data_IF_061377653386
#
_entry.id   IF_061377653386
#
_cell.length_a   1.000
_cell.length_b   1.000
_cell.length_c   1.000
_cell.angle_alpha   90.00
_cell.angle_beta   90.00
_cell.angle_gamma   90.00
#
_symmetry.space_group_name_H-M   'P 1'
#
loop_
_entity.id
_entity.type
_entity.pdbx_description
1 polymer ?
#
# COMPACT_ATOMS: atom_id res chain seq x y z
N UNK A 1 58.23 -17.10 10.23
CA UNK A 1 58.35 -18.26 9.82
C UNK A 1 57.09 -18.03 8.45
N UNK A 2 57.47 -18.35 7.35
CA UNK A 2 57.25 -17.61 5.82
C UNK A 2 57.27 -19.37 5.42
N UNK A 3 55.82 -20.17 4.85
CA UNK A 3 55.79 -21.40 4.05
C UNK A 3 55.18 -20.70 2.71
N UNK A 4 56.38 -21.02 1.81
CA UNK A 4 56.22 -20.65 0.02
C UNK A 4 56.21 -22.44 -0.09
N UNK A 5 54.73 -22.99 -0.71
CA UNK A 5 54.76 -24.05 -1.47
C UNK A 5 53.80 -23.76 -2.73
N UNK A 6 54.98 -23.30 -3.52
CA UNK A 6 54.13 -23.83 -5.12
C UNK A 6 54.08 -25.46 -5.76
N UNK A 7 53.07 -25.67 -6.46
CA UNK A 7 52.80 -26.72 -6.92
C UNK A 7 52.55 -26.61 -8.23
N UNK A 8 53.54 -26.40 -9.68
CA UNK A 8 53.17 -26.46 -10.93
C UNK A 8 51.79 -27.37 -11.65
N UNK A 9 51.49 -26.54 -12.43
CA UNK A 9 51.01 -27.14 -13.87
C UNK A 9 51.12 -28.03 -14.40
N UNK A 10 50.02 -28.95 -14.93
CA UNK A 10 50.30 -29.92 -16.15
C UNK A 10 48.94 -28.98 -17.38
N UNK A 11 49.83 -28.62 -18.01
CA UNK A 11 48.96 -28.25 -19.66
C UNK A 11 49.70 -29.39 -20.72
N UNK A 12 48.64 -29.87 -21.06
CA UNK A 12 48.51 -30.93 -22.48
C UNK A 12 47.06 -30.20 -23.37
N UNK A 13 47.65 -29.73 -24.50
CA UNK A 13 46.47 -30.10 -25.82
C UNK A 13 46.58 -31.36 -26.50
N UNK A 14 45.99 -31.44 -27.08
CA UNK A 14 45.13 -30.42 -28.43
C UNK A 14 43.61 -31.70 -29.06
N UNK A 15 42.54 -30.91 -29.12
CA UNK A 15 42.35 -30.78 -30.81
C UNK A 15 41.28 -30.01 -31.10
N UNK A 16 40.80 -29.16 -31.83
CA UNK A 16 39.73 -28.84 -32.16
C UNK A 16 39.11 -29.67 -33.51
N UNK A 17 37.78 -29.72 -33.31
CA UNK A 17 36.79 -29.83 -34.28
C UNK A 17 35.65 -29.06 -34.19
N UNK A 18 35.57 -28.69 -35.31
CA UNK A 18 34.13 -27.40 -36.02
C UNK A 18 33.46 -28.17 -36.25
N UNK A 19 32.07 -28.59 -35.51
CA UNK A 19 31.07 -29.55 -36.51
C UNK A 19 29.85 -28.61 -36.30
N UNK A 20 29.28 -27.33 -36.86
CA UNK A 20 28.11 -27.01 -36.95
C UNK A 20 27.56 -27.86 -37.40
N UNK A 21 26.23 -28.16 -36.61
CA UNK A 21 24.74 -28.67 -37.11
C UNK A 21 23.35 -27.55 -36.23
N UNK A 22 23.21 -26.66 -37.17
CA UNK A 22 21.90 -25.83 -36.79
C UNK A 22 20.51 -27.10 -36.90
N UNK A 23 20.15 -27.11 -36.26
CA UNK A 23 18.69 -27.65 -35.90
C UNK A 23 17.87 -27.33 -35.03
N UNK A 24 16.90 -26.33 -35.76
CA UNK A 24 15.55 -25.95 -34.64
C UNK A 24 14.70 -27.15 -34.09
N UNK A 25 14.17 -26.19 -32.60
CA UNK A 25 13.00 -26.67 -32.01
C UNK A 25 12.34 -27.72 -31.43
N UNK A 26 11.95 -27.20 -30.45
CA UNK A 26 11.13 -27.74 -28.78
C UNK A 26 11.97 -28.17 -27.86
N UNK A 27 12.12 -27.49 -26.68
CA UNK A 27 12.53 -27.68 -25.26
C UNK A 27 11.26 -28.22 -24.70
N UNK A 28 11.63 -29.83 -25.01
CA UNK A 28 10.43 -30.29 -23.56
C UNK A 28 11.77 -31.20 -22.44
N UNK A 29 11.50 -30.45 -21.55
CA UNK A 29 12.31 -31.21 -20.08
C UNK A 29 11.86 -32.28 -19.57
N UNK A 30 12.54 -33.07 -19.33
CA UNK A 30 12.65 -34.91 -18.67
C UNK A 30 11.96 -34.38 -17.14
N UNK A 31 10.94 -35.67 -17.35
CA UNK A 31 10.82 -36.50 -16.29
C UNK A 31 11.58 -36.89 -15.22
N UNK A 32 11.94 -36.20 -14.27
CA UNK A 32 12.62 -36.79 -13.28
C UNK A 32 12.07 -37.34 -12.05
N UNK A 33 11.95 -38.33 -11.70
CA UNK A 33 11.79 -38.66 -9.94
C UNK A 33 11.64 -38.46 -8.72
N UNK A 34 10.71 -38.74 -7.92
CA UNK A 34 10.38 -38.53 -7.07
C UNK A 34 11.21 -38.57 -5.80
N UNK A 35 11.70 -37.32 -5.55
CA UNK A 35 11.52 -37.77 -3.95
C UNK A 35 10.75 -37.27 -3.33
N UNK A 36 10.73 -37.91 -2.08
CA UNK A 36 9.55 -38.14 -1.23
C UNK A 36 9.78 -37.46 0.01
N UNK A 37 9.28 -36.14 -0.22
CA UNK A 37 10.36 -35.38 1.26
C UNK A 37 8.89 -34.61 2.23
N UNK A 38 8.59 -35.29 3.27
CA UNK A 38 7.57 -34.75 3.99
C UNK A 38 7.46 -33.01 4.70
N UNK A 39 7.10 -32.56 3.83
CA UNK A 39 6.48 -31.11 4.01
C UNK A 39 5.63 -30.55 5.34
N UNK A 40 6.59 -30.14 6.42
CA UNK A 40 5.92 -29.34 7.98
C UNK A 40 4.89 -28.49 6.96
N UNK A 41 3.83 -27.82 7.41
CA UNK A 41 3.21 -26.50 7.38
C UNK A 41 3.87 -25.31 7.05
N UNK A 42 4.34 -24.71 5.80
CA UNK A 42 4.64 -23.35 5.45
C UNK A 42 3.40 -23.18 5.62
N UNK A 43 3.03 -21.96 6.57
CA UNK A 43 1.80 -20.89 6.23
C UNK A 43 2.23 -20.02 5.33
N UNK A 44 1.71 -20.32 3.83
CA UNK A 44 1.74 -19.45 2.94
C UNK A 44 0.64 -18.81 3.87
N UNK A 45 1.08 -17.68 3.46
CA UNK A 45 -0.04 -16.46 3.36
C UNK A 45 -0.99 -16.97 2.48
N UNK A 46 -1.99 -16.64 2.32
CA UNK A 46 -2.76 -16.93 1.48
C UNK A 46 -3.57 -16.10 0.72
N UNK A 47 -2.20 -16.00 -0.65
CA UNK A 47 -2.76 -15.48 -1.39
C UNK A 47 -3.97 -15.28 -1.99
N UNK A 48 -4.64 -14.34 -1.30
CA UNK A 48 -6.40 -13.75 -2.27
C UNK A 48 -6.37 -13.92 -3.50
N UNK A 49 -6.47 -14.72 -3.82
CA UNK A 49 -6.76 -15.48 -5.47
C UNK A 49 -8.43 -14.37 -5.52
N UNK A 50 -8.48 -13.12 -5.78
CA UNK A 50 -9.59 -12.52 -6.33
C UNK A 50 -9.91 -13.38 -7.48
N UNK A 51 -11.11 -14.50 -6.91
CA UNK A 51 -11.51 -14.85 -8.79
C UNK A 51 -12.53 -14.26 -9.26
N UNK A 52 -13.47 -13.15 -8.62
CA UNK A 52 -14.12 -12.27 -9.20
C UNK A 52 -13.03 -10.83 -8.74
N UNK A 53 -12.83 -9.88 -9.53
CA UNK A 53 -12.67 -8.39 -9.53
C UNK A 53 -14.35 -7.86 -9.00
N UNK A 54 -14.83 -7.29 -7.93
CA UNK A 54 -16.36 -7.10 -7.41
C UNK A 54 -16.42 -5.55 -8.89
N UNK A 55 -17.46 -6.24 -9.07
CA UNK A 55 -18.23 -5.15 -10.46
C UNK A 55 -18.33 -4.16 -9.08
N UNK A 56 -18.27 -2.67 -9.92
CA UNK A 56 -18.42 -1.31 -9.46
C UNK A 56 -19.95 -1.28 -8.81
N UNK A 57 -20.25 -2.10 -8.51
CA UNK A 57 -21.81 -2.07 -8.35
C UNK A 57 -22.09 -1.89 -6.88
N UNK A 58 -20.51 -2.83 -6.85
CA UNK A 58 -20.88 -3.17 -4.77
C UNK A 58 -20.16 -2.00 -3.98
N UNK A 59 -19.37 -1.12 -4.92
CA UNK A 59 -19.12 0.17 -4.24
C UNK A 59 -20.19 1.25 -4.63
N UNK A 60 -20.08 2.11 -3.93
CA UNK A 60 -20.85 3.57 -3.93
C UNK A 60 -19.62 4.19 -4.45
N UNK A 61 -19.39 3.84 -6.12
CA UNK A 61 -18.40 4.95 -6.97
C UNK A 61 -18.66 6.16 -7.44
N UNK A 62 -20.07 6.21 -7.10
CA UNK A 62 -20.86 7.33 -7.18
C UNK A 62 -20.42 8.43 -6.24
N UNK A 63 -19.68 9.47 -6.86
CA UNK A 63 -19.52 10.29 -5.40
C UNK A 63 -20.64 11.34 -4.56
N UNK A 64 -20.98 10.76 -3.45
CA UNK A 64 -21.71 11.90 -3.18
C UNK A 64 -21.90 13.12 -3.23
N UNK A 65 -23.28 13.73 -3.46
CA UNK A 65 -22.93 15.16 -3.85
C UNK A 65 -22.45 16.05 -2.77
N UNK A 66 -21.10 16.40 -3.73
CA UNK A 66 -20.05 17.33 -2.55
C UNK A 66 -20.70 18.44 -2.58
N UNK A 67 -20.77 19.13 -0.91
CA UNK A 67 -20.77 20.29 -0.71
C UNK A 67 -19.71 21.29 -0.39
N UNK A 68 -19.17 20.93 -1.91
CA UNK A 68 -17.61 21.72 -2.41
C UNK A 68 -18.08 23.94 -2.84
N UNK A 69 -17.16 23.97 -2.34
CA UNK A 69 -17.24 25.74 -2.24
C UNK A 69 -17.63 25.78 -4.00
N UNK A 70 -18.12 26.95 -4.00
CA UNK A 70 -18.82 27.78 -5.90
C UNK A 70 -17.36 27.80 -6.55
N UNK A 71 -17.10 26.95 -7.79
CA UNK A 71 -16.10 27.21 -8.55
C UNK A 71 -15.84 28.91 -9.27
N UNK A 72 -14.75 28.96 -9.33
CA UNK A 72 -14.47 30.43 -10.14
C UNK A 72 -15.36 30.74 -11.36
N UNK A 73 -15.35 31.40 -11.81
CA UNK A 73 -16.10 31.87 -12.92
C UNK A 73 -15.36 31.52 -14.32
N UNK A 74 -15.14 31.09 -15.23
CA UNK A 74 -14.49 30.73 -16.25
C UNK A 74 -14.10 32.07 -16.78
N UNK A 75 -12.86 32.20 -16.85
CA UNK A 75 -11.79 33.24 -17.69
C UNK A 75 -11.34 34.23 -16.56
N UNK A 76 -11.60 34.17 -15.62
CA UNK A 76 -10.79 34.41 -14.72
C UNK A 76 -9.26 34.04 -14.14
N UNK A 77 -8.42 34.71 -14.16
CA UNK A 77 -6.82 34.07 -13.74
C UNK A 77 -7.03 34.27 -12.40
N UNK A 78 -6.92 33.05 -11.51
CA UNK A 78 -7.12 33.04 -10.33
C UNK A 78 -5.66 33.61 -9.80
N UNK A 79 -5.16 34.14 -8.53
CA UNK A 79 -4.51 34.56 -8.46
C UNK A 79 -3.73 33.30 -7.40
N UNK A 80 -2.57 32.83 -7.03
CA UNK A 80 -1.92 31.90 -6.08
C UNK A 80 -2.71 31.73 -5.19
N UNK A 81 -2.57 32.82 -4.21
CA UNK A 81 -3.49 32.71 -3.20
C UNK A 81 -4.99 32.57 -3.33
N UNK A 82 -5.82 32.95 -4.35
CA UNK A 82 -6.98 31.91 -4.51
C UNK A 82 -7.13 30.63 -4.71
N UNK A 83 -6.69 30.24 -5.64
CA UNK A 83 -6.00 28.70 -6.21
C UNK A 83 -5.91 28.04 -4.21
N UNK A 84 -4.95 28.15 -3.79
CA UNK A 84 -4.51 27.96 -2.57
C UNK A 84 -5.48 27.51 -1.50
N UNK A 85 -6.13 28.60 -1.26
CA UNK A 85 -7.77 29.08 -0.50
C UNK A 85 -8.65 28.30 -1.00
N UNK A 86 -8.97 27.78 -1.89
CA UNK A 86 -9.83 27.10 -2.86
C UNK A 86 -9.76 25.37 -2.75
N UNK A 87 -7.99 25.21 -2.90
CA UNK A 87 -7.77 23.85 -2.57
C UNK A 87 -8.14 23.53 -0.64
N UNK A 88 -7.64 24.07 0.01
CA UNK A 88 -8.10 24.06 1.86
C UNK A 88 -9.21 24.13 2.28
N UNK A 89 -10.32 24.60 0.90
CA UNK A 89 -11.76 25.24 1.46
C UNK A 89 -12.31 23.88 2.06
N UNK A 90 -12.94 24.13 3.47
CA UNK A 90 -13.54 22.92 4.20
C UNK A 90 -12.67 21.88 4.22
N UNK A 91 -11.68 22.15 4.62
CA UNK A 91 -10.60 21.22 5.79
C UNK A 91 -10.53 21.62 6.88
N UNK A 92 -10.53 21.15 8.50
CA UNK A 92 -10.56 21.68 9.45
C UNK A 92 -8.92 21.86 9.26
N UNK A 93 -8.94 23.22 10.02
CA UNK A 93 -7.29 23.62 10.33
C UNK A 93 -6.48 22.90 10.69
N UNK A 94 -6.64 21.98 11.90
CA UNK A 94 -5.80 21.22 12.54
C UNK A 94 -5.54 19.86 11.84
N UNK A 95 -6.45 19.48 11.03
CA UNK A 95 -6.15 18.55 10.01
C UNK A 95 -5.53 18.47 8.40
N UNK A 96 -5.51 19.77 8.22
CA UNK A 96 -4.87 20.14 7.29
C UNK A 96 -3.37 20.08 7.38
N UNK A 97 -3.07 20.74 8.58
CA UNK A 97 -1.72 21.11 9.32
C UNK A 97 -0.72 19.43 9.43
N UNK A 98 -1.81 18.33 9.71
CA UNK A 98 -1.60 17.22 9.68
C UNK A 98 -1.14 16.61 8.10
N UNK A 99 -1.87 16.77 7.37
CA UNK A 99 -1.56 16.92 6.17
C UNK A 99 -0.42 16.92 5.52
N UNK A 100 -0.40 18.33 5.42
CA UNK A 100 0.81 18.85 5.35
C UNK A 100 2.67 18.51 5.91
N UNK A 101 1.86 18.49 7.10
CA UNK A 101 3.30 17.58 8.20
C UNK A 101 3.64 16.25 7.40
N UNK A 102 2.47 15.27 7.06
CA UNK A 102 2.63 14.16 6.70
C UNK A 102 3.21 14.46 5.13
N UNK A 103 3.03 15.33 3.91
CA UNK A 103 4.05 15.42 2.65
C UNK A 103 5.18 15.83 3.19
N UNK A 104 5.66 16.90 4.32
CA UNK A 104 6.75 17.15 4.41
C UNK A 104 7.56 15.98 5.14
N UNK A 105 7.39 15.49 6.02
CA UNK A 105 8.27 14.63 6.54
C UNK A 105 8.27 13.22 5.06
N UNK A 106 7.33 12.47 4.72
CA UNK A 106 7.45 12.37 3.41
C UNK A 106 8.24 12.58 2.81
N UNK A 107 8.66 13.85 2.18
CA UNK A 107 9.69 14.44 1.37
C UNK A 107 11.06 14.61 1.85
N UNK A 108 11.34 14.85 3.21
CA UNK A 108 12.43 14.08 4.27
C UNK A 108 13.04 12.48 4.30
N UNK A 109 11.99 11.89 4.49
CA UNK A 109 12.30 10.39 4.63
C UNK A 109 12.31 9.64 3.86
N UNK A 110 11.61 9.85 2.91
CA UNK A 110 11.04 9.34 1.88
C UNK A 110 10.66 9.89 0.50
N UNK A 111 11.55 10.90 -0.20
CA UNK A 111 11.83 11.75 -1.53
C UNK A 111 10.69 11.04 -2.96
N UNK A 112 11.34 9.83 -2.62
CA UNK A 112 10.77 9.36 -4.05
C UNK A 112 9.33 8.74 -3.86
N UNK A 113 8.69 8.65 -2.99
CA UNK A 113 7.33 9.05 -2.42
C UNK A 113 6.24 9.51 -3.01
N UNK A 114 6.88 10.90 -3.27
CA UNK A 114 6.11 12.06 -3.89
C UNK A 114 4.77 11.93 -2.98
N UNK A 115 4.15 11.96 -2.01
CA UNK A 115 3.12 11.93 -1.47
C UNK A 115 2.67 13.94 -1.09
N UNK A 116 1.85 13.79 -1.99
CA UNK A 116 1.24 15.19 -1.99
C UNK A 116 -0.07 15.18 -1.04
N UNK A 117 0.20 16.07 -0.50
CA UNK A 117 -1.20 16.54 0.90
C UNK A 117 -2.29 16.44 0.71
N UNK A 118 -2.84 16.99 -1.01
CA UNK A 118 -4.10 17.13 -1.29
C UNK A 118 -4.82 15.37 -1.41
N UNK A 119 -3.97 14.36 -1.27
CA UNK A 119 -3.86 13.09 -1.83
C UNK A 119 -4.71 12.62 -0.51
N UNK A 120 -3.63 12.92 0.48
CA UNK A 120 -4.23 12.69 2.03
C UNK A 120 -5.45 13.22 2.72
N UNK A 121 -5.68 14.61 2.29
CA UNK A 121 -6.75 15.51 2.07
C UNK A 121 -8.21 14.16 1.84
N UNK A 122 -7.90 14.01 0.45
CA UNK A 122 -8.51 13.05 -0.42
C UNK A 122 -9.36 12.11 -0.06
N UNK A 123 -8.17 10.84 0.20
CA UNK A 123 -8.25 10.08 1.08
C UNK A 123 -9.50 10.52 2.61
N UNK A 124 -8.96 11.37 3.68
CA UNK A 124 -9.33 11.32 4.83
C UNK A 124 -10.57 12.05 4.74
N UNK A 125 -11.20 12.95 3.56
CA UNK A 125 -12.56 13.06 3.43
C UNK A 125 -13.36 12.13 3.18
N UNK A 126 -12.58 11.22 2.37
CA UNK A 126 -13.73 10.20 2.25
C UNK A 126 -13.85 8.96 3.60
N UNK A 127 -12.74 9.04 4.31
CA UNK A 127 -12.45 7.60 5.10
C UNK A 127 -13.32 8.43 5.95
N UNK A 128 -13.13 9.62 6.46
CA UNK A 128 -13.67 10.38 7.69
C UNK A 128 -14.45 11.58 8.03
N UNK A 129 -14.79 12.32 6.82
CA UNK A 129 -14.80 13.10 6.71
C UNK A 129 -14.32 13.67 7.14
N UNK A 130 -12.55 14.05 6.86
CA UNK A 130 -11.41 14.70 8.46
C UNK A 130 -12.02 14.67 9.74
N UNK A 131 -11.65 13.54 10.16
CA UNK A 131 -11.75 13.81 11.51
C UNK A 131 -13.31 13.90 12.18
N UNK A 132 -14.20 13.21 11.35
CA UNK A 132 -15.84 13.54 11.59
C UNK A 132 -15.67 15.52 11.71
N UNK A 133 -15.24 15.89 10.53
CA UNK A 133 -15.45 17.48 10.43
C UNK A 133 -14.27 18.25 11.69
N UNK A 134 -13.08 17.30 11.72
CA UNK A 134 -11.80 17.89 12.44
C UNK A 134 -12.47 17.78 14.50
N UNK A 135 -12.79 17.02 14.67
CA UNK A 135 -13.39 16.39 16.11
C UNK A 135 -12.37 15.89 16.66
N UNK A 136 -11.46 16.76 16.67
CA UNK A 136 -9.67 16.23 17.53
C UNK A 136 -9.56 17.71 18.53
N UNK A 137 -8.47 17.13 19.48
CA UNK A 137 -8.07 18.21 20.33
C UNK A 137 -6.83 19.33 19.83
N UNK A 138 -6.42 19.43 20.84
CA UNK A 138 -5.24 20.47 20.60
C UNK A 138 -3.66 19.66 19.98
N UNK A 139 -4.06 18.66 20.22
CA UNK A 139 -2.82 17.58 19.66
C UNK A 139 -3.19 16.99 18.30
N UNK A 140 -4.16 16.69 18.01
CA UNK A 140 -4.29 15.99 16.77
C UNK A 140 -5.06 14.54 16.77
N UNK A 141 -5.66 14.46 18.54
CA UNK A 141 -6.19 13.13 18.45
C UNK A 141 -7.52 13.69 18.91
N UNK A 142 -8.36 11.99 18.07
CA UNK A 142 -9.86 12.54 17.78
C UNK A 142 -10.23 12.45 19.05
N UNK A 143 -11.68 13.03 19.57
CA UNK A 143 -12.30 13.21 21.03
C UNK A 143 -13.04 12.12 20.86
N UNK A 144 -13.24 10.97 20.13
CA UNK A 144 -14.06 9.78 20.30
C UNK A 144 -13.17 8.47 19.31
N UNK A 145 -13.02 7.33 19.84
CA UNK A 145 -12.36 6.26 18.36
C UNK A 145 -13.76 6.68 17.08
N UNK A 146 -12.72 6.27 15.89
CA UNK A 146 -13.31 6.36 14.96
C UNK A 146 -12.94 5.26 14.53
N UNK A 147 -13.84 4.16 14.32
CA UNK A 147 -13.59 2.93 14.38
C UNK A 147 -14.79 1.91 12.91
N UNK A 148 -14.15 1.40 11.85
CA UNK A 148 -14.70 1.27 10.47
C UNK A 148 -15.39 -0.08 11.38
N UNK A 149 -16.57 -0.47 10.60
CA UNK A 149 -16.81 -2.20 10.61
C UNK A 149 -15.87 -3.23 10.77
N UNK A 150 -16.55 -4.21 11.27
CA UNK A 150 -15.75 -5.55 11.39
C UNK A 150 -15.25 -6.25 10.35
N UNK A 151 -14.19 -6.69 10.16
CA UNK A 151 -13.60 -7.45 9.28
C UNK A 151 -13.77 -8.68 9.68
N UNK A 152 -15.12 -9.63 9.69
CA UNK A 152 -15.53 -10.70 9.98
C UNK A 152 -15.66 -11.40 8.78
N UNK A 153 -15.44 -11.11 7.71
CA UNK A 153 -16.28 -11.62 6.29
C UNK A 153 -17.89 -11.56 5.76
N UNK A 154 -18.52 -10.80 6.75
CA UNK A 154 -19.75 -10.63 6.52
C UNK A 154 -20.23 -9.30 5.48
N UNK A 155 -19.61 -8.80 4.44
CA UNK A 155 -20.14 -8.14 3.51
C UNK A 155 -18.54 -7.13 3.55
N UNK A 156 -17.71 -7.72 4.66
CA UNK A 156 -16.16 -6.88 4.61
C UNK A 156 -15.17 -8.23 4.36
N UNK A 157 -14.29 -7.66 3.74
CA UNK A 157 -12.65 -8.85 4.01
C UNK A 157 -12.93 -9.38 5.89
N UNK A 158 -12.50 -10.81 5.87
CA UNK A 158 -12.68 -11.26 6.90
C UNK A 158 -10.55 -11.37 7.56
N UNK A 159 -10.33 -10.48 8.47
CA UNK A 159 -9.17 -10.25 9.11
C UNK A 159 -9.40 -10.33 10.37
N UNK A 160 -8.58 -12.17 11.20
CA UNK A 160 -8.45 -12.12 12.38
C UNK A 160 -7.88 -11.04 13.03
N UNK A 161 -8.15 -10.80 14.23
CA UNK A 161 -7.40 -10.10 15.52
C UNK A 161 -5.57 -9.90 15.11
N UNK A 162 -5.16 -9.22 15.17
CA UNK A 162 -3.46 -9.01 14.79
C UNK A 162 -3.35 -8.07 16.18
N UNK A 163 -3.68 -7.45 16.84
CA UNK A 163 -2.80 -6.59 17.65
C UNK A 163 -3.24 -6.79 19.43
N UNK A 164 -4.32 -8.04 19.89
CA UNK A 164 -4.95 -8.44 20.73
C UNK A 164 -5.59 -7.56 21.27
N UNK A 165 -6.63 -6.62 20.46
CA UNK A 165 -7.53 -5.53 20.28
C UNK A 165 -7.21 -4.21 20.77
N UNK A 166 -5.74 -3.87 21.02
CA UNK A 166 -4.85 -2.75 21.39
C UNK A 166 -5.43 -1.21 20.64
N UNK A 167 -5.59 -1.75 19.30
CA UNK A 167 -6.01 -0.65 18.76
C UNK A 167 -8.05 -0.24 18.56
N UNK A 168 -8.69 -1.12 18.53
CA UNK A 168 -9.67 -1.08 18.11
C UNK A 168 -10.66 -2.13 19.19
N UNK A 169 -10.40 -2.69 20.32
CA UNK A 169 -11.01 -3.11 21.06
C UNK A 169 -11.60 -4.78 20.95
N UNK A 170 -11.13 -5.24 19.48
CA UNK A 170 -11.55 -6.40 19.29
C UNK A 170 -10.64 -7.19 19.32
N UNK A 171 -10.64 -8.33 20.29
CA UNK A 171 -9.64 -9.80 20.10
C UNK A 171 -10.11 -10.28 19.14
N UNK A 172 -10.90 -10.58 18.52
CA UNK A 172 -11.68 -11.63 17.43
C UNK A 172 -11.25 -11.24 16.25
N UNK A 173 -11.22 -10.19 15.85
CA UNK A 173 -11.17 -9.43 14.39
C UNK A 173 -11.20 -7.99 14.22
N UNK A 174 -10.19 -7.09 13.26
CA UNK A 174 -9.89 -5.90 12.86
C UNK A 174 -10.73 -5.05 12.43
N UNK A 175 -10.31 -3.80 13.03
CA UNK A 175 -11.17 -3.08 12.07
C UNK A 175 -10.56 -1.77 11.92
N UNK A 176 -10.62 -1.21 10.92
CA UNK A 176 -10.59 0.22 10.23
C UNK A 176 -10.45 1.40 11.40
N UNK A 177 -8.98 2.07 11.97
CA UNK A 177 -8.65 2.85 13.10
C UNK A 177 -8.40 4.23 12.59
N UNK A 178 -9.30 5.07 13.05
CA UNK A 178 -8.65 6.27 12.99
C UNK A 178 -9.41 7.31 11.67
N UNK A 179 -8.58 8.59 11.56
CA UNK A 179 -9.57 9.43 10.68
C UNK A 179 -8.86 8.73 8.89
N UNK A 180 -7.87 7.81 9.04
CA UNK A 180 -7.27 7.14 7.23
C UNK A 180 -7.80 5.75 7.46
N UNK A 181 -8.48 4.95 8.47
CA UNK A 181 -9.20 3.88 8.25
C UNK A 181 -7.72 2.87 7.61
N UNK A 182 -6.91 2.90 8.66
CA UNK A 182 -5.99 1.49 8.92
C UNK A 182 -6.33 1.11 9.76
N UNK A 183 -5.60 -0.57 8.67
CA UNK A 183 -6.05 -1.37 9.93
C UNK A 183 -5.06 -2.18 10.40
N UNK A 184 -5.27 -1.97 12.38
CA UNK A 184 -3.75 -2.62 12.86
C UNK A 184 -2.71 -3.49 12.57
#
# INVERSE_FOLDING_TARGET
MRFNGTMRRQLGGTAAAVAAMAALTASQAPQLVAHEETPKPRHTTDDVVWSEVPNDDSYHTELPPLKSPKPPKKGEKQSPAARQSWAEAGIPATVLAAYRRAETTMGRSDPGCRLPWQLLAAIGKVESGHAAGGRVDRNGTTVSPILGPVLNGAGFANIADTDGGAYDGDATYDRAVGPMQFIP
#
